data_IF_775256345310
#
_entry.id   IF_775256345310
#
_cell.length_a   1.000
_cell.length_b   1.000
_cell.length_c   1.000
_cell.angle_alpha   90.00
_cell.angle_beta   90.00
_cell.angle_gamma   90.00
#
_symmetry.space_group_name_H-M   'P 1'
#
loop_
_entity.id
_entity.type
_entity.pdbx_description
1 polymer ?
#
# COMPACT_ATOMS: atom_id res chain seq x y z
N UNK A 1 22.07 2.30 -12.23
CA UNK A 1 21.09 1.84 -13.63
C UNK A 1 19.68 2.74 -13.38
N UNK A 2 19.70 3.50 -14.64
CA UNK A 2 18.01 4.20 -14.18
C UNK A 2 17.19 3.82 -15.67
N UNK A 3 16.02 2.95 -15.07
CA UNK A 3 14.98 2.66 -16.24
C UNK A 3 14.19 3.97 -16.88
N UNK A 4 13.71 4.37 -17.75
CA UNK A 4 12.84 5.42 -18.17
C UNK A 4 11.49 4.92 -18.44
N UNK A 5 10.92 5.90 -17.73
CA UNK A 5 9.30 6.26 -17.99
C UNK A 5 8.69 6.72 -18.26
N UNK A 6 9.02 7.02 -20.03
CA UNK A 6 8.21 8.03 -20.43
C UNK A 6 8.65 9.32 -20.22
N UNK A 7 8.42 10.60 -20.76
CA UNK A 7 8.97 12.09 -20.61
C UNK A 7 9.27 12.06 -18.87
N UNK A 8 8.22 11.86 -17.93
CA UNK A 8 7.63 11.73 -16.68
C UNK A 8 8.49 11.28 -15.52
N UNK A 9 9.27 10.45 -16.08
CA UNK A 9 10.28 10.22 -14.37
C UNK A 9 11.54 8.88 -15.17
N UNK A 10 11.99 8.63 -14.04
CA UNK A 10 13.18 7.69 -13.74
C UNK A 10 13.16 6.50 -12.63
N UNK A 11 12.85 5.20 -12.85
CA UNK A 11 13.64 4.31 -11.76
C UNK A 11 14.92 4.66 -11.61
N UNK A 12 15.26 4.68 -10.01
CA UNK A 12 16.70 4.92 -9.61
C UNK A 12 17.06 3.68 -8.63
N UNK A 13 17.71 2.57 -9.56
CA UNK A 13 17.93 1.54 -8.78
C UNK A 13 19.90 2.19 -8.19
N UNK A 14 19.86 1.45 -6.62
CA UNK A 14 21.71 1.70 -6.54
C UNK A 14 21.92 0.67 -5.17
N UNK A 15 22.48 1.37 -3.86
CA UNK A 15 23.05 0.76 -3.01
C UNK A 15 22.01 1.25 -1.99
N UNK A 16 20.79 2.04 -2.29
CA UNK A 16 19.95 2.54 -1.65
C UNK A 16 18.71 1.76 -2.06
N UNK A 17 17.63 1.56 -1.37
CA UNK A 17 16.10 0.88 -1.75
C UNK A 17 16.22 1.80 -3.20
N UNK A 18 15.50 1.08 -4.01
CA UNK A 18 14.85 1.53 -5.32
C UNK A 18 13.91 2.85 -5.31
N UNK A 19 14.00 4.01 -5.72
CA UNK A 19 13.01 4.80 -6.07
C UNK A 19 12.59 5.60 -6.97
N UNK A 20 11.46 6.11 -7.23
CA UNK A 20 10.93 6.75 -8.69
C UNK A 20 11.39 8.38 -8.48
N UNK A 21 11.80 8.69 -9.52
CA UNK A 21 12.02 10.28 -9.47
C UNK A 21 11.49 10.77 -10.52
N UNK A 22 10.37 12.07 -10.27
CA UNK A 22 10.11 12.57 -11.52
C UNK A 22 9.74 14.35 -11.20
N UNK A 23 9.41 15.30 -12.17
CA UNK A 23 9.79 16.47 -12.05
C UNK A 23 8.71 16.75 -10.57
N UNK A 24 8.29 16.00 -10.10
CA UNK A 24 6.72 16.57 -9.45
C UNK A 24 7.40 16.01 -8.30
N UNK A 25 8.79 15.27 -8.03
CA UNK A 25 9.33 14.54 -6.97
C UNK A 25 10.01 13.46 -6.62
N UNK A 26 10.21 12.82 -5.59
CA UNK A 26 10.89 11.48 -5.58
C UNK A 26 9.76 10.81 -4.73
N UNK A 27 9.13 9.74 -5.47
CA UNK A 27 8.56 8.59 -4.83
C UNK A 27 9.28 7.71 -3.76
N UNK A 28 9.53 7.50 -2.93
CA UNK A 28 10.28 6.11 -2.40
C UNK A 28 8.89 4.97 -1.49
N UNK A 29 9.07 3.47 -1.19
CA UNK A 29 8.51 2.97 -0.53
C UNK A 29 8.78 3.19 1.30
N UNK A 30 7.62 3.17 1.73
CA UNK A 30 8.14 3.86 3.35
C UNK A 30 6.95 3.49 4.03
N UNK A 31 7.39 2.82 4.82
CA UNK A 31 5.98 2.11 6.20
C UNK A 31 5.32 3.51 6.65
N UNK A 32 6.03 4.38 7.16
CA UNK A 32 5.31 5.67 7.38
C UNK A 32 4.78 5.65 8.78
N UNK A 33 3.66 6.03 8.53
CA UNK A 33 2.00 5.76 9.27
C UNK A 33 2.04 4.51 10.14
N UNK A 34 2.02 3.30 9.02
CA UNK A 34 1.81 1.73 9.06
C UNK A 34 2.65 1.27 10.39
N UNK A 35 4.04 1.94 10.48
CA UNK A 35 4.60 1.24 11.61
C UNK A 35 3.89 1.92 12.59
N UNK A 36 3.67 3.23 12.93
CA UNK A 36 2.79 3.49 13.97
C UNK A 36 1.37 2.89 14.72
N UNK A 37 0.77 2.86 13.21
CA UNK A 37 -0.80 2.23 13.51
C UNK A 37 -0.35 0.69 14.31
N UNK A 38 0.67 0.32 13.57
CA UNK A 38 1.07 -0.98 14.27
C UNK A 38 0.88 -0.99 15.98
N UNK A 39 1.84 0.00 15.96
CA UNK A 39 2.51 0.15 17.68
C UNK A 39 1.39 0.56 18.41
N UNK A 40 0.06 1.52 17.68
CA UNK A 40 -1.02 1.62 18.59
C UNK A 40 -1.99 -0.08 18.97
N UNK A 41 -2.10 -0.43 17.82
CA UNK A 41 -2.47 -1.90 18.10
C UNK A 41 -1.85 -2.78 18.50
N UNK A 42 -0.61 -2.60 19.16
CA UNK A 42 0.50 -3.56 19.86
C UNK A 42 -0.05 -3.27 21.50
N UNK A 43 -0.79 -1.79 21.43
CA UNK A 43 -0.70 -1.61 22.77
C UNK A 43 -2.29 -2.07 22.95
N UNK A 44 -3.15 -2.69 22.60
CA UNK A 44 -4.33 -2.82 22.44
C UNK A 44 -5.66 -1.59 21.78
N UNK A 45 -4.85 -0.96 20.92
CA UNK A 45 -5.58 0.34 20.31
C UNK A 45 -6.63 0.05 19.04
N UNK A 46 -7.88 0.16 18.76
CA UNK A 46 -7.93 0.17 17.48
C UNK A 46 -7.42 0.78 16.31
N UNK A 47 -7.53 0.14 15.60
CA UNK A 47 -7.37 0.63 14.08
C UNK A 47 -8.60 0.89 13.44
N UNK A 48 -8.71 1.88 12.62
CA UNK A 48 -9.91 2.66 11.64
C UNK A 48 -10.31 1.33 10.52
N UNK A 49 -9.27 1.20 10.30
CA UNK A 49 -9.65 0.03 8.86
C UNK A 49 -9.59 -0.96 9.32
N UNK A 50 -8.97 -1.99 10.25
CA UNK A 50 -9.16 -3.09 10.55
C UNK A 50 -10.06 -3.32 11.67
N UNK A 51 -10.93 -2.24 11.87
CA UNK A 51 -12.28 -2.43 12.72
C UNK A 51 -13.26 -2.40 11.77
N UNK A 52 -13.23 -2.21 10.58
CA UNK A 52 -14.19 -2.50 9.68
C UNK A 52 -13.95 -3.33 8.87
N UNK A 53 -13.13 -4.51 9.07
CA UNK A 53 -13.25 -6.07 8.60
C UNK A 53 -14.24 -6.55 9.22
N UNK A 54 -14.80 -7.62 8.51
CA UNK A 54 -15.41 -8.76 8.99
C UNK A 54 -14.45 -9.51 10.51
N UNK A 55 -14.94 -10.60 11.47
CA UNK A 55 -14.63 -10.98 11.97
C UNK A 55 -13.64 -12.07 11.63
N UNK A 56 -14.33 -12.65 10.55
CA UNK A 56 -14.19 -14.06 10.20
C UNK A 56 -13.21 -13.39 8.51
N UNK A 57 -12.83 -12.62 8.41
CA UNK A 57 -11.85 -12.20 7.19
C UNK A 57 -10.78 -12.72 7.50
N UNK A 58 -10.55 -13.38 6.22
CA UNK A 58 -9.45 -14.29 5.60
C UNK A 58 -8.68 -13.99 4.40
N UNK A 59 -9.63 -13.04 3.75
CA UNK A 59 -8.86 -12.56 2.51
C UNK A 59 -9.26 -10.98 1.92
N UNK A 60 -8.31 -10.06 1.89
CA UNK A 60 -7.98 -8.71 1.04
C UNK A 60 -8.05 -8.26 0.06
N UNK A 61 -8.22 -7.89 -0.73
CA UNK A 61 -7.95 -7.44 -2.33
C UNK A 61 -7.76 -6.32 -2.50
N UNK A 62 -6.80 -5.82 -1.87
CA UNK A 62 -6.38 -4.21 -1.68
C UNK A 62 -5.70 -3.34 -3.54
N UNK A 63 -7.03 -2.60 -4.14
CA UNK A 63 -6.86 -2.35 -5.60
C UNK A 63 -6.04 -1.01 -5.60
N UNK A 64 -5.40 -0.41 -4.32
CA UNK A 64 -4.46 0.74 -4.62
C UNK A 64 -3.81 0.84 -3.76
N UNK A 65 -2.26 -0.05 -4.37
CA UNK A 65 -1.76 -0.77 -3.00
C UNK A 65 -0.63 1.43 -2.75
N UNK A 66 -0.39 2.03 -3.88
CA UNK A 66 0.38 3.05 -3.51
C UNK A 66 1.89 2.96 -2.89
N UNK A 67 1.65 3.37 -1.73
CA UNK A 67 2.96 3.12 -0.99
C UNK A 67 2.96 2.04 -0.57
N UNK A 68 1.95 1.18 0.03
CA UNK A 68 1.57 -0.15 0.39
C UNK A 68 1.24 0.21 2.37
N UNK A 69 1.09 1.12 2.58
CA UNK A 69 0.89 1.36 3.99
C UNK A 69 -0.40 0.77 4.80
N UNK A 70 -1.31 0.81 3.99
CA UNK A 70 -2.42 0.03 4.51
C UNK A 70 -2.34 -1.71 4.06
N UNK A 71 -1.98 -2.05 2.83
CA UNK A 71 -1.72 -3.29 2.50
C UNK A 71 -0.69 -4.14 3.92
N UNK A 72 0.33 -3.28 4.40
CA UNK A 72 1.12 -3.75 5.54
C UNK A 72 0.00 -3.71 6.55
N UNK A 73 -0.67 -2.97 7.53
CA UNK A 73 -1.59 -2.96 8.37
C UNK A 73 -2.35 -3.66 8.29
N UNK A 74 -3.32 -3.98 6.84
CA UNK A 74 -4.21 -5.28 6.89
C UNK A 74 -2.99 -6.77 7.03
N UNK A 75 -2.09 -6.85 6.27
CA UNK A 75 -1.55 -8.15 6.61
C UNK A 75 -0.96 -8.62 7.73
N UNK A 76 -0.67 -7.19 8.54
CA UNK A 76 -0.23 -7.50 10.23
C UNK A 76 -1.27 -7.89 10.90
N UNK A 77 -2.49 -7.12 10.70
CA UNK A 77 -3.47 -7.69 11.46
C UNK A 77 -4.10 -8.84 10.68
N UNK A 78 -4.17 -9.51 10.03
CA UNK A 78 -4.69 -10.74 9.63
C UNK A 78 -3.70 -11.75 9.98
N UNK A 79 -2.19 -11.64 10.58
CA UNK A 79 -1.74 -12.31 10.90
C UNK A 79 -1.49 -13.65 9.20
N UNK A 80 -1.39 -14.85 10.80
CA UNK A 80 -1.66 -16.04 9.31
C UNK A 80 -3.04 -16.69 9.16
N UNK A 81 -3.91 -15.63 9.36
CA UNK A 81 -5.63 -16.29 9.16
C UNK A 81 -5.66 -15.63 7.97
N UNK A 82 -5.08 -14.98 7.14
CA UNK A 82 -5.42 -14.26 5.88
C UNK A 82 -4.08 -13.91 5.05
N UNK A 83 -4.60 -13.60 4.04
CA UNK A 83 -3.39 -13.11 2.59
C UNK A 83 -4.28 -11.41 2.14
N UNK A 84 -3.76 -11.11 1.80
CA UNK A 84 -3.45 -9.59 1.31
C UNK A 84 -2.89 -9.60 -0.36
N UNK A 85 -4.03 -9.54 -1.40
CA UNK A 85 -3.48 -9.46 -2.11
C UNK A 85 -3.48 -8.14 -2.38
N UNK A 86 -2.80 -6.92 -3.44
CA UNK A 86 -2.28 -5.71 -3.80
C UNK A 86 -2.28 -5.56 -5.12
N UNK A 87 -2.80 -4.83 -5.53
CA UNK A 87 -2.95 -4.43 -7.44
C UNK A 87 -2.02 -2.53 -7.09
N UNK A 88 -1.37 -2.70 -8.15
CA UNK A 88 -0.68 -1.23 -8.43
C UNK A 88 -0.75 -1.43 -9.63
N UNK A 89 -1.31 -0.10 -10.60
CA UNK A 89 -1.50 -0.10 -11.95
C UNK A 89 -0.07 0.61 -12.48
N UNK A 90 0.43 2.05 -11.80
CA UNK A 90 1.44 2.06 -11.91
C UNK A 90 3.14 1.44 -12.48
N UNK A 91 3.46 1.17 -13.15
CA UNK A 91 4.78 0.60 -13.45
C UNK A 91 5.72 0.43 -12.60
N UNK A 92 5.94 2.03 -12.37
CA UNK A 92 7.18 2.69 -11.40
C UNK A 92 7.27 2.64 -9.97
N UNK A 93 5.07 2.38 -9.49
CA UNK A 93 5.12 2.58 -8.06
C UNK A 93 5.27 0.80 -7.80
N UNK A 94 4.46 0.11 -8.94
CA UNK A 94 4.75 -1.07 -8.50
C UNK A 94 6.26 -1.19 -8.68
N UNK A 95 7.22 -1.51 -9.19
CA UNK A 95 9.18 -1.76 -8.77
C UNK A 95 9.24 -1.22 -7.69
N UNK A 96 9.01 0.12 -7.39
CA UNK A 96 9.37 0.98 -6.34
C UNK A 96 8.37 0.08 -4.77
N UNK A 97 7.28 -0.63 -4.39
CA UNK A 97 7.02 -1.32 -3.85
C UNK A 97 7.01 -2.70 -3.78
N UNK A 98 7.70 -3.05 -4.46
CA UNK A 98 8.09 -4.45 -5.01
C UNK A 98 9.40 -4.52 -4.47
N UNK A 99 10.60 -3.65 -4.64
CA UNK A 99 11.54 -4.04 -4.07
C UNK A 99 12.08 -3.41 -2.54
N UNK A 100 10.79 -2.27 -2.15
CA UNK A 100 11.00 -2.41 -0.88
C UNK A 100 10.19 -3.54 0.56
N UNK A 101 9.12 -3.77 -0.05
CA UNK A 101 8.71 -5.12 0.65
C UNK A 101 9.99 -6.04 0.42
N UNK A 102 10.61 -6.11 -0.58
CA UNK A 102 11.60 -7.18 -0.25
C UNK A 102 12.93 -6.80 0.49
N UNK A 103 13.07 -5.45 0.48
CA UNK A 103 14.08 -4.32 1.06
C UNK A 103 14.16 -4.79 2.57
N UNK A 104 12.79 -4.14 3.74
CA UNK A 104 12.45 -4.08 4.24
C UNK A 104 11.70 -5.46 5.22
N UNK A 105 12.62 -6.51 5.28
CA UNK A 105 12.63 -7.94 5.70
C UNK A 105 13.37 -7.71 6.76
N UNK A 106 14.00 -6.61 7.81
CA UNK A 106 14.76 -7.26 8.88
C UNK A 106 14.44 -6.45 10.15
N UNK A 107 13.47 -5.84 10.44
CA UNK A 107 13.56 -4.82 11.66
C UNK A 107 12.82 -5.69 12.99
N UNK A 108 11.93 -6.46 12.56
CA UNK A 108 11.35 -7.63 13.54
C UNK A 108 10.37 -8.48 12.75
N UNK A 109 10.32 -9.55 13.55
CA UNK A 109 9.49 -11.27 12.86
C UNK A 109 8.45 -10.71 12.63
N UNK A 110 7.47 -10.07 13.37
CA UNK A 110 5.79 -9.85 12.83
C UNK A 110 6.10 -9.25 11.23
N UNK A 111 6.83 -8.10 11.92
CA UNK A 111 6.86 -6.57 10.87
C UNK A 111 7.46 -7.97 9.38
N UNK A 112 7.92 -7.96 9.28
CA UNK A 112 9.10 -9.09 8.05
C UNK A 112 8.36 -10.14 7.56
N UNK A 113 7.26 -10.71 8.67
CA UNK A 113 5.84 -11.78 8.09
C UNK A 113 5.13 -11.03 7.52
N UNK A 114 4.72 -9.69 8.40
CA UNK A 114 3.62 -9.13 7.16
C UNK A 114 3.80 -9.02 5.76
N UNK A 115 4.99 -8.07 5.65
CA UNK A 115 5.74 -8.14 4.35
C UNK A 115 5.70 -8.90 3.29
N UNK A 116 5.96 -9.89 4.05
CA UNK A 116 6.23 -11.32 3.15
C UNK A 116 4.90 -12.34 3.07
N UNK A 117 4.14 -11.88 3.42
CA UNK A 117 2.36 -12.08 2.87
C UNK A 117 1.83 -11.26 1.69
N UNK A 118 2.42 -10.04 1.75
CA UNK A 118 1.34 -9.46 0.70
C UNK A 118 1.93 -9.81 -0.81
N UNK A 119 0.92 -9.95 -1.06
CA UNK A 119 0.87 -10.51 -2.71
C UNK A 119 0.85 -9.66 -3.77
N UNK A 120 1.91 -8.51 -4.24
CA UNK A 120 1.94 -7.01 -4.94
C UNK A 120 1.80 -7.60 -6.33
N UNK A 121 0.83 -7.50 -7.08
CA UNK A 121 0.89 -7.64 -8.23
C UNK A 121 0.81 -6.14 -9.13
N UNK A 122 1.20 -6.38 -10.49
CA UNK A 122 1.35 -5.12 -11.51
C UNK A 122 0.00 -5.38 -12.23
N UNK A 123 -1.29 -4.67 -11.97
CA UNK A 123 -2.48 -5.02 -12.75
C UNK A 123 -3.04 -3.41 -12.15
N UNK A 124 -4.12 -3.44 -12.99
CA UNK A 124 -5.00 -2.67 -12.92
C UNK A 124 -6.48 -2.67 -12.53
N UNK A 125 -6.87 -2.46 -11.72
CA UNK A 125 -8.20 -3.21 -10.32
C UNK A 125 -9.42 -3.09 -11.33
N UNK A 126 -9.95 -2.73 -12.67
CA UNK A 126 -10.90 -3.29 -13.68
C UNK A 126 -10.86 -4.27 -14.14
N UNK A 127 -9.49 -4.51 -14.75
CA UNK A 127 -9.10 -6.02 -15.54
C UNK A 127 -8.79 -7.26 -14.47
N UNK A 128 -8.74 -6.96 -13.60
CA UNK A 128 -8.50 -7.61 -12.27
C UNK A 128 -9.65 -8.54 -12.26
N UNK A 129 -10.19 -7.41 -11.18
CA UNK A 129 -11.62 -8.12 -10.91
C UNK A 129 -12.85 -8.37 -12.45
N UNK A 130 -12.66 -7.87 -13.43
CA UNK A 130 -13.44 -8.73 -14.46
C UNK A 130 -12.69 -10.47 -14.74
N UNK A 131 -11.81 -10.56 -13.88
CA UNK A 131 -11.30 -11.90 -14.36
C UNK A 131 -11.76 -12.73 -12.68
N UNK A 132 -11.58 -12.13 -12.03
CA UNK A 132 -11.73 -12.84 -10.96
C UNK A 132 -13.08 -13.15 -10.26
N UNK A 133 -12.70 -14.88 -9.82
CA UNK A 133 -14.18 -15.29 -9.44
C UNK A 133 -14.91 -14.80 -8.54
N UNK A 134 -16.13 -14.76 -8.37
CA UNK A 134 -17.06 -14.67 -7.81
C UNK A 134 -16.90 -14.71 -6.25
N UNK A 135 -16.94 -13.98 -5.47
CA UNK A 135 -16.89 -14.22 -3.90
C UNK A 135 -15.37 -14.57 -3.51
N UNK A 136 -14.23 -14.41 -4.75
CA UNK A 136 -13.05 -14.67 -3.98
C UNK A 136 -12.35 -13.81 -3.12
N UNK A 137 -12.73 -13.11 -2.76
CA UNK A 137 -12.22 -11.87 -1.37
C UNK A 137 -13.32 -11.78 -0.73
N UNK A 138 -13.63 -11.79 0.69
CA UNK A 138 -14.20 -11.64 1.85
C UNK A 138 -14.40 -9.46 1.64
N UNK A 139 -12.94 -9.31 1.00
CA UNK A 139 -13.15 -7.58 1.18
C UNK A 139 -12.37 -7.21 0.37
N UNK A 140 -13.22 -6.22 -0.64
CA UNK A 140 -12.37 -4.83 -1.36
C UNK A 140 -11.98 -3.61 -1.06
N UNK A 141 -10.64 -2.93 -0.89
CA UNK A 141 -10.52 -2.26 -0.29
C UNK A 141 -9.87 -1.08 -1.76
N UNK A 142 -10.65 0.11 -1.51
CA UNK A 142 -9.91 1.30 -2.44
C UNK A 142 -9.48 2.16 -1.49
N UNK A 143 -8.40 2.82 -1.44
CA UNK A 143 -7.70 3.95 -1.01
C UNK A 143 -6.93 5.02 -2.06
N UNK A 144 -8.36 5.86 -3.23
CA UNK A 144 -7.70 5.88 -4.47
C UNK A 144 -6.86 7.81 -4.16
N UNK A 145 -6.26 7.82 -4.73
CA UNK A 145 -5.28 9.32 -4.70
C UNK A 145 -6.11 10.30 -5.56
N UNK A 146 -6.71 11.37 -4.95
CA UNK A 146 -7.55 11.88 -5.60
C UNK A 146 -6.83 13.19 -6.02
N UNK A 147 -6.95 12.91 -7.57
CA UNK A 147 -6.01 14.23 -8.81
C UNK A 147 -6.17 15.57 -8.04
N UNK A 148 -7.41 15.77 -7.79
CA UNK A 148 -7.44 17.02 -6.85
C UNK A 148 -7.93 17.52 -5.77
N UNK A 149 -6.58 18.07 -4.61
CA UNK A 149 -7.13 18.07 -3.34
C UNK A 149 -8.01 18.96 -3.06
N UNK A 150 -9.32 18.16 -2.29
CA UNK A 150 -10.16 19.01 -2.17
C UNK A 150 -9.97 20.43 -1.47
N UNK A 151 -10.22 21.38 -1.87
CA UNK A 151 -10.30 22.83 -1.52
C UNK A 151 -11.00 22.82 -0.12
N UNK A 152 -10.02 22.83 0.79
CA UNK A 152 -10.50 23.78 1.92
C UNK A 152 -11.00 24.60 1.82
N UNK A 153 -12.20 24.81 2.14
CA UNK A 153 -12.88 26.17 2.07
C UNK A 153 -12.24 27.25 3.23
N UNK A 154 -11.68 28.11 3.24
CA UNK A 154 -11.10 28.75 4.11
C UNK A 154 -12.38 29.88 4.61
N UNK A 155 -12.59 29.23 5.42
CA UNK A 155 -13.66 29.67 6.68
C UNK A 155 -12.93 31.08 6.81
N UNK A 156 -13.14 32.32 6.52
CA UNK A 156 -13.19 33.87 6.75
C UNK A 156 -14.18 34.05 7.89
N UNK A 157 -13.93 33.79 9.05
CA UNK A 157 -14.15 34.53 9.86
C UNK A 157 -13.89 35.37 9.97
N UNK A 158 -14.84 36.55 9.22
CA UNK A 158 -14.71 37.76 9.79
C UNK A 158 -15.49 37.90 10.70
N UNK A 159 -14.99 38.56 11.87
CA UNK A 159 -15.27 39.17 13.02
C UNK A 159 -15.38 40.78 12.90
#
# INVERSE_FOLDING_TARGET
MSEKYGEEGFLVYGKKPVFFWSKEGTYRFHLGTAVLRIFEMRKGHGDRLCNLLPGDCTSVLDCTFGQGRDSVILSWYLRKRGEVISLERSRPLYEVGKEGLAALSGQDGEMTEALRRIQLLHADFRGFLETAAPNSFDVIYFDPMFRYPVKRKENSIEG
#
